data_IF_555111079969
#
_entry.id   IF_555111079969
#
_cell.length_a   1.000
_cell.length_b   1.000
_cell.length_c   1.000
_cell.angle_alpha   90.00
_cell.angle_beta   90.00
_cell.angle_gamma   90.00
#
_symmetry.space_group_name_H-M   'P 1'
#
loop_
_entity.id
_entity.type
_entity.pdbx_description
1 polymer ?
#
# COMPACT_ATOMS: atom_id res chain seq x y z
N UNK A 1 10.29 -8.09 14.99
CA UNK A 1 10.97 -6.85 14.34
C UNK A 1 9.69 -5.93 13.35
N UNK A 2 9.98 -4.43 13.21
CA UNK A 2 8.82 -3.71 12.05
C UNK A 2 8.53 -4.82 10.61
N UNK A 3 9.20 -5.08 10.00
CA UNK A 3 9.27 -6.63 8.96
C UNK A 3 8.28 -7.66 9.33
N UNK A 4 7.95 -8.36 10.54
CA UNK A 4 6.60 -8.83 10.66
C UNK A 4 5.60 -8.17 10.68
N UNK A 5 5.09 -7.35 11.49
CA UNK A 5 4.19 -6.20 11.44
C UNK A 5 3.96 -5.67 10.32
N UNK A 6 4.57 -5.23 9.89
CA UNK A 6 4.29 -5.04 8.11
C UNK A 6 3.70 -5.84 7.50
N UNK A 7 4.31 -7.22 7.06
CA UNK A 7 3.55 -8.55 6.38
C UNK A 7 2.52 -8.45 7.26
N UNK A 8 2.17 -8.36 8.47
CA UNK A 8 0.95 -8.62 9.18
C UNK A 8 -0.32 -7.67 8.91
N UNK A 9 0.30 -6.44 8.94
CA UNK A 9 -0.39 -5.53 7.84
C UNK A 9 -1.31 -5.67 7.08
N UNK A 10 -0.46 -5.95 5.93
CA UNK A 10 -0.37 -5.92 4.36
C UNK A 10 -1.57 -7.54 4.61
N UNK A 11 -1.21 -8.43 5.02
CA UNK A 11 -2.57 -9.32 5.12
C UNK A 11 -3.48 -9.37 5.60
N UNK A 12 -3.73 -8.19 6.53
CA UNK A 12 -4.88 -7.66 7.19
C UNK A 12 -5.55 -6.76 6.17
N UNK A 13 -4.99 -5.99 5.24
CA UNK A 13 -5.47 -5.03 3.93
C UNK A 13 -6.03 -5.98 2.85
N UNK A 14 -5.01 -7.22 2.68
CA UNK A 14 -5.26 -7.81 1.42
C UNK A 14 -6.71 -9.03 2.08
N UNK A 15 -6.62 -9.15 3.23
CA UNK A 15 -8.28 -10.25 3.60
C UNK A 15 -8.85 -9.22 3.67
N UNK A 16 -9.28 -7.91 3.78
CA UNK A 16 -9.97 -7.43 4.24
C UNK A 16 -10.39 -7.14 5.84
N UNK A 17 -9.71 -7.61 6.49
CA UNK A 17 -10.18 -8.08 8.18
C UNK A 17 -9.73 -6.30 8.47
N UNK A 18 -10.83 -6.10 8.96
CA UNK A 18 -11.23 -4.66 9.59
C UNK A 18 -10.95 -4.29 10.99
N UNK A 19 -11.28 -5.80 11.77
CA UNK A 19 -10.64 -5.82 13.03
C UNK A 19 -9.17 -5.85 13.26
N UNK A 20 -8.76 -6.41 12.35
CA UNK A 20 -7.19 -6.68 12.80
C UNK A 20 -6.10 -5.60 11.88
N UNK A 21 -6.77 -4.94 10.77
CA UNK A 21 -6.59 -3.77 9.97
C UNK A 21 -6.49 -2.56 11.50
N UNK A 22 -7.74 -2.37 12.14
CA UNK A 22 -7.87 -1.55 12.63
C UNK A 22 -7.08 -1.20 14.04
N UNK A 23 -6.78 -2.62 14.32
CA UNK A 23 -5.37 -2.71 15.50
C UNK A 23 -4.04 -2.16 14.87
N UNK A 24 -3.72 -1.88 13.99
CA UNK A 24 -2.32 -1.29 13.57
C UNK A 24 -1.93 0.31 13.88
N UNK A 25 -3.57 1.01 13.95
CA UNK A 25 -3.47 2.48 13.72
C UNK A 25 -3.71 3.13 15.20
N UNK A 26 -3.36 4.03 15.27
CA UNK A 26 -3.87 5.52 16.40
C UNK A 26 -5.69 5.83 16.15
N UNK A 27 -6.38 5.52 17.02
CA UNK A 27 -7.44 6.21 16.41
C UNK A 27 -7.62 7.65 15.74
N UNK A 28 -6.79 8.68 16.10
CA UNK A 28 -6.46 10.17 15.44
C UNK A 28 -5.31 9.76 13.86
N UNK A 29 -5.19 8.61 13.68
CA UNK A 29 -4.25 8.25 12.74
C UNK A 29 -5.00 9.06 11.22
N UNK A 30 -3.94 9.53 10.70
CA UNK A 30 -4.21 10.25 9.44
C UNK A 30 -3.80 9.58 8.29
N UNK A 31 -4.53 9.43 7.16
CA UNK A 31 -4.15 8.48 5.89
C UNK A 31 -4.09 9.00 4.68
N UNK A 32 -3.64 9.37 3.88
CA UNK A 32 -3.25 10.21 3.08
C UNK A 32 -2.89 9.54 1.31
N UNK A 33 -3.81 9.21 0.54
CA UNK A 33 -3.67 9.17 -0.59
C UNK A 33 -3.15 10.29 -1.45
N UNK A 34 -2.34 10.10 -1.53
CA UNK A 34 -1.24 11.32 -2.78
C UNK A 34 -1.79 11.04 -4.46
N UNK A 35 -2.11 10.28 -4.50
CA UNK A 35 -2.04 9.92 -6.02
C UNK A 35 -3.41 10.57 -6.72
N UNK A 36 -4.44 10.21 -5.70
CA UNK A 36 -5.94 10.87 -5.66
C UNK A 36 -5.94 12.05 -4.97
N UNK A 37 -5.03 12.81 -4.23
CA UNK A 37 -5.23 13.95 -3.63
C UNK A 37 -6.41 14.31 -2.46
N UNK A 38 -6.67 12.74 -1.44
CA UNK A 38 -7.30 12.07 -0.54
C UNK A 38 -7.01 11.98 0.78
N UNK A 39 -7.22 12.66 1.89
CA UNK A 39 -7.15 12.43 3.03
C UNK A 39 -8.38 11.91 3.50
N UNK A 40 -8.18 10.80 4.71
CA UNK A 40 -8.74 9.95 4.83
C UNK A 40 -8.49 9.95 7.07
N UNK A 41 -9.63 9.77 7.69
CA UNK A 41 -9.80 8.97 8.98
C UNK A 41 -9.28 7.84 9.12
N UNK A 42 -9.09 7.17 10.10
CA UNK A 42 -8.94 5.53 9.93
C UNK A 42 -10.42 4.91 9.85
N UNK A 43 -11.43 5.72 10.61
CA UNK A 43 -12.95 4.78 10.02
C UNK A 43 -13.31 4.80 8.05
N UNK A 44 -13.25 6.47 7.85
CA UNK A 44 -13.02 5.90 6.01
C UNK A 44 -12.00 5.63 5.16
N UNK A 45 -10.88 5.41 5.84
CA UNK A 45 -9.59 4.24 5.33
C UNK A 45 -9.83 2.75 5.28
N UNK A 46 -10.63 2.88 6.75
CA UNK A 46 -10.98 1.60 6.52
C UNK A 46 -12.78 0.76 5.83
N UNK A 47 -13.24 1.57 5.59
CA UNK A 47 -14.23 1.58 4.67
C UNK A 47 -13.80 1.29 3.42
N UNK A 48 -12.97 2.43 3.02
CA UNK A 48 -12.53 2.60 1.79
C UNK A 48 -11.78 1.20 1.73
N UNK A 49 -11.28 0.62 2.09
CA UNK A 49 -10.38 -0.70 1.99
C UNK A 49 -11.01 -1.77 2.03
N UNK A 50 -11.77 -2.29 3.26
CA UNK A 50 -12.52 -3.48 3.88
C UNK A 50 -13.91 -3.28 2.54
N UNK A 51 -14.66 -2.37 2.79
CA UNK A 51 -15.79 -2.29 1.86
C UNK A 51 -15.81 -2.06 0.59
N UNK A 52 -14.29 -2.31 -0.34
CA UNK A 52 -14.33 -2.14 -1.75
C UNK A 52 -14.49 -3.48 -2.39
N UNK A 53 -15.26 -3.09 -3.28
CA UNK A 53 -15.63 -4.20 -4.26
C UNK A 53 -14.94 -5.25 -4.76
N UNK A 54 -14.92 -6.66 -4.38
CA UNK A 54 -14.60 -7.68 -5.39
C UNK A 54 -13.03 -7.70 -4.06
N UNK A 55 -12.27 -9.02 -4.40
CA UNK A 55 -11.05 -9.28 -4.19
C UNK A 55 -9.94 -8.62 -4.62
N UNK A 56 -8.44 -8.78 -3.57
CA UNK A 56 -7.37 -8.31 -3.60
C UNK A 56 -6.70 -9.10 -3.25
N UNK A 57 -5.18 -9.42 -4.28
CA UNK A 57 -4.07 -10.29 -3.89
C UNK A 57 -2.75 -9.38 -3.79
N UNK A 58 -1.93 -9.77 -3.36
CA UNK A 58 -0.86 -8.79 -3.30
C UNK A 58 0.54 -9.13 -2.43
N UNK A 59 1.69 -8.62 -2.35
CA UNK A 59 3.10 -9.14 -2.07
C UNK A 59 3.50 -8.00 -1.49
N UNK A 60 4.01 -7.73 -0.33
CA UNK A 60 5.16 -7.26 0.23
C UNK A 60 6.60 -7.39 -0.75
N UNK A 61 7.12 -6.35 -1.81
CA UNK A 61 8.01 -7.10 -2.26
C UNK A 61 9.37 -6.37 -1.87
N UNK A 62 9.38 -5.16 -0.78
CA UNK A 62 10.49 -4.27 0.13
C UNK A 62 9.54 -3.81 1.44
N UNK A 63 10.87 -3.90 2.12
CA UNK A 63 10.22 -3.50 3.43
C UNK A 63 11.60 -2.58 4.05
N UNK A 64 11.25 -1.19 4.08
CA UNK A 64 12.77 -0.34 4.73
C UNK A 64 12.45 0.08 6.23
N UNK A 65 13.15 -0.38 6.99
CA UNK A 65 13.04 -0.03 8.59
C UNK A 65 13.90 1.33 8.47
N UNK A 66 13.41 2.00 9.02
CA UNK A 66 14.42 3.08 9.61
C UNK A 66 14.21 3.68 11.29
N UNK A 67 15.01 4.27 11.63
CA UNK A 67 14.35 5.10 13.24
C UNK A 67 13.34 6.17 12.68
N UNK A 68 12.56 6.20 12.17
CA UNK A 68 11.38 7.20 12.50
C UNK A 68 10.62 6.52 11.75
N UNK A 69 10.61 5.90 10.18
CA UNK A 69 9.46 5.75 9.31
C UNK A 69 9.80 4.18 8.93
N UNK A 70 8.74 3.86 8.41
CA UNK A 70 9.05 2.70 8.13
C UNK A 70 8.30 2.80 6.69
N UNK A 71 8.88 1.78 5.49
CA UNK A 71 8.21 1.82 4.13
C UNK A 71 7.82 0.76 3.69
N UNK A 72 7.07 0.87 2.53
CA UNK A 72 6.88 -0.97 2.19
C UNK A 72 6.65 -0.44 0.56
N UNK A 73 6.76 -1.40 0.06
CA UNK A 73 6.81 -1.42 -1.97
C UNK A 73 5.90 -2.39 -1.66
N UNK A 74 4.42 -2.33 -2.50
CA UNK A 74 3.43 -3.48 -2.30
C UNK A 74 2.92 -3.84 -3.92
N UNK A 75 3.06 -4.89 -3.88
CA UNK A 75 2.30 -5.02 -5.30
C UNK A 75 0.81 -5.37 -5.24
N UNK A 76 -0.27 -4.86 -5.52
CA UNK A 76 -1.56 -5.16 -5.72
C UNK A 76 -2.04 -5.65 -6.76
N UNK A 77 -3.11 -6.53 -6.74
CA UNK A 77 -3.94 -7.09 -7.78
C UNK A 77 -5.05 -7.41 -7.85
N UNK A 78 -6.08 -7.17 -8.28
CA UNK A 78 -7.39 -7.71 -8.40
C UNK A 78 -7.32 -9.52 -9.07
N UNK A 79 -7.69 -10.44 -8.60
CA UNK A 79 -7.88 -12.29 -9.68
C UNK A 79 -9.29 -11.64 -10.55
N UNK A 80 -9.87 -10.51 -10.24
CA UNK A 80 -11.11 -10.29 -11.06
C UNK A 80 -10.87 -8.99 -12.40
N UNK A 81 -9.75 -8.50 -12.27
CA UNK A 81 -8.76 -7.68 -13.22
C UNK A 81 -7.74 -7.69 -13.82
N UNK A 82 -7.16 -7.42 -14.97
CA UNK A 82 -6.20 -7.08 -15.14
C UNK A 82 -4.90 -6.43 -14.54
N UNK A 83 -5.74 -5.03 -13.91
CA UNK A 83 -5.12 -3.97 -13.10
C UNK A 83 -3.91 -4.61 -12.01
N UNK A 84 -3.06 -4.12 -12.18
CA UNK A 84 -2.10 -4.04 -11.24
C UNK A 84 -1.46 -2.82 -10.54
N UNK A 85 -1.10 -2.46 -9.16
CA UNK A 85 -0.78 -1.47 -8.77
C UNK A 85 0.69 -1.67 -8.16
N UNK A 86 1.58 -0.87 -8.05
CA UNK A 86 2.72 -0.98 -6.92
C UNK A 86 2.36 -0.04 -5.85
N UNK A 87 1.71 0.04 -4.83
CA UNK A 87 1.80 1.12 -3.24
C UNK A 87 3.40 1.04 -2.99
N UNK A 88 3.38 2.49 -2.89
CA UNK A 88 4.20 2.72 -1.71
C UNK A 88 3.85 3.43 -0.70
N UNK A 89 4.11 2.61 0.54
CA UNK A 89 3.49 3.24 1.79
C UNK A 89 4.63 3.69 2.76
N UNK A 90 4.09 4.81 3.65
CA UNK A 90 4.90 5.54 4.22
C UNK A 90 4.18 5.27 5.53
N UNK A 91 5.04 5.02 6.38
CA UNK A 91 4.10 4.76 7.89
C UNK A 91 5.14 5.35 8.79
N UNK A 92 4.33 6.25 9.94
CA UNK A 92 5.14 6.85 11.13
C UNK A 92 4.43 6.40 12.09
N UNK A 93 5.11 6.15 13.13
CA UNK A 93 4.40 5.39 14.33
C UNK A 93 4.70 6.74 15.52
N UNK A 94 3.60 6.45 16.51
CA UNK A 94 3.39 7.05 17.95
C UNK A 94 3.26 5.53 18.35
N UNK A 95 4.11 5.36 20.30
CA UNK A 95 3.32 4.50 20.77
C UNK A 95 2.78 3.10 20.19
N UNK A 96 4.49 2.63 19.75
CA UNK A 96 3.93 1.66 18.50
C UNK A 96 2.61 1.19 17.69
N UNK A 97 1.83 2.39 17.47
CA UNK A 97 0.65 2.28 16.35
C UNK A 97 0.96 3.44 15.27
N UNK A 98 0.59 3.14 14.18
CA UNK A 98 0.60 3.89 12.97
C UNK A 98 -0.38 5.03 12.98
N UNK A 99 0.93 6.26 13.22
CA UNK A 99 -0.34 7.86 13.51
C UNK A 99 -0.51 8.28 12.33
N UNK A 100 0.42 7.86 10.78
CA UNK A 100 0.50 8.80 9.83
C UNK A 100 0.67 7.71 8.81
N UNK A 101 -0.35 7.71 7.58
CA UNK A 101 0.34 6.79 6.48
C UNK A 101 0.35 7.57 5.23
N UNK A 102 1.15 7.64 4.54
CA UNK A 102 1.64 7.94 3.10
C UNK A 102 1.84 7.08 1.72
N UNK A 103 -0.12 7.20 1.12
CA UNK A 103 0.51 6.64 0.38
C UNK A 103 0.63 6.65 -1.08
N UNK A 104 1.82 5.86 -2.36
CA UNK A 104 1.35 6.22 -3.59
C UNK A 104 1.24 5.48 -4.38
N UNK A 105 0.05 5.40 -5.05
CA UNK A 105 -0.43 4.21 -6.02
C UNK A 105 0.09 4.60 -7.42
N UNK A 106 0.71 3.90 -7.94
CA UNK A 106 1.48 3.71 -9.44
C UNK A 106 1.05 1.90 -10.55
N UNK A 107 0.19 2.66 -11.09
CA UNK A 107 -0.42 1.12 -12.25
C UNK A 107 0.94 0.79 -13.17
N UNK A 108 1.22 -0.27 -12.53
CA UNK A 108 2.07 -1.25 -13.24
C UNK A 108 1.66 -1.45 -15.06
N UNK A 109 2.18 -0.40 -15.93
CA UNK A 109 2.05 -0.81 -17.24
C UNK A 109 3.06 -0.91 -18.15
N UNK A 110 3.33 -1.36 -19.14
CA UNK A 110 4.20 -1.87 -20.30
C UNK A 110 4.97 0.02 -20.61
N UNK A 111 6.10 -0.35 -21.15
CA UNK A 111 6.80 1.04 -21.47
C UNK A 111 6.03 1.71 -22.30
N UNK A 112 6.22 3.00 -22.37
CA UNK A 112 5.58 3.88 -23.38
C UNK A 112 6.21 3.78 -25.01
N UNK A 113 5.03 3.27 -26.24
CA UNK A 113 5.44 2.54 -27.37
C UNK A 113 6.50 3.55 -28.32
N UNK A 114 6.82 4.75 -27.70
CA UNK A 114 7.91 5.26 -28.57
C UNK A 114 9.44 5.12 -27.64
N UNK A 115 9.65 4.23 -26.26
CA UNK A 115 10.73 3.98 -25.94
C UNK A 115 10.72 2.33 -26.10
N UNK A 116 9.27 2.12 -26.68
CA UNK A 116 9.60 0.05 -27.60
C UNK A 116 10.50 0.41 -28.87
N UNK A 117 9.83 1.28 -29.52
CA UNK A 117 9.91 1.43 -30.73
C UNK A 117 11.58 1.86 -31.22
N UNK A 118 11.99 2.47 -30.17
CA UNK A 118 13.82 3.02 -30.40
C UNK A 118 14.47 1.98 -29.18
N UNK A 119 13.74 0.76 -28.67
CA UNK A 119 13.83 -0.60 -28.00
C UNK A 119 14.74 0.28 -26.23
N UNK A 120 14.36 0.96 -25.71
CA UNK A 120 15.36 1.84 -25.05
C UNK A 120 14.71 0.77 -23.63
N UNK A 121 15.75 0.68 -22.96
CA UNK A 121 15.79 0.19 -21.68
C UNK A 121 16.17 -1.51 -21.64
N UNK A 122 15.69 -2.66 -20.64
CA UNK A 122 15.95 -3.83 -20.29
C UNK A 122 15.19 -3.93 -19.38
N UNK A 123 14.23 -5.57 -19.43
CA UNK A 123 13.74 -5.64 -18.64
C UNK A 123 14.91 -5.73 -16.79
N UNK A 124 14.16 -5.43 -15.75
CA UNK A 124 14.69 -5.51 -14.65
C UNK A 124 15.06 -6.88 -14.22
N UNK A 125 16.23 -7.45 -13.40
CA UNK A 125 16.19 -8.77 -12.92
C UNK A 125 17.00 -8.81 -11.76
#
# INVERSE_FOLDING_TARGET
>A
MNTDRMTHYWAAVISQDRETLKKFFQPDATINWHTSNEQFTLGEFLTANCDYPGNWTGKVTRILDSSEQVITITEIASPDSPERYVVTSIFSFKADLISTLDEYWAEITPAPEWRQALQLGKPIK
#
